data_IF_306979766889
#
_entry.id   IF_306979766889
#
_cell.length_a   1.000
_cell.length_b   1.000
_cell.length_c   1.000
_cell.angle_alpha   90.00
_cell.angle_beta   90.00
_cell.angle_gamma   90.00
#
_symmetry.space_group_name_H-M   'P 1'
#
loop_
_entity.id
_entity.type
_entity.pdbx_description
1 polymer ?
#
# COMPACT_ATOMS: atom_id res chain seq x y z
N UNK A 1 -22.63 15.32 -0.47
CA UNK A 1 -21.78 16.71 -0.38
C UNK A 1 -21.50 16.84 1.10
N UNK A 2 -20.16 16.78 1.87
CA UNK A 2 -19.56 17.22 2.58
C UNK A 2 -19.72 19.00 2.76
N UNK A 3 -20.76 19.90 3.05
CA UNK A 3 -20.63 21.19 3.24
C UNK A 3 -20.26 21.38 5.00
N UNK A 4 -19.08 21.32 5.24
CA UNK A 4 -18.04 21.80 6.31
C UNK A 4 -16.59 21.43 6.08
N UNK A 5 -15.42 22.49 5.62
CA UNK A 5 -13.90 22.27 5.85
C UNK A 5 -13.48 22.00 6.77
N UNK A 6 -13.93 22.60 7.81
CA UNK A 6 -13.84 22.30 8.97
C UNK A 6 -13.85 20.91 9.96
N UNK A 7 -15.02 20.44 10.17
CA UNK A 7 -15.05 19.12 11.30
C UNK A 7 -15.69 17.88 10.37
N UNK A 8 -15.65 17.17 10.59
CA UNK A 8 -16.18 15.57 10.13
C UNK A 8 -17.02 14.85 11.26
N UNK A 9 -18.14 15.55 11.64
CA UNK A 9 -19.18 15.18 12.76
C UNK A 9 -19.91 14.18 12.01
N UNK A 10 -20.16 13.90 10.73
CA UNK A 10 -21.26 13.46 10.35
C UNK A 10 -21.23 12.53 8.96
N UNK A 11 -21.18 11.47 8.51
CA UNK A 11 -21.23 10.49 7.41
C UNK A 11 -22.54 10.20 6.50
N UNK A 12 -22.51 10.63 5.51
CA UNK A 12 -23.52 10.12 5.05
C UNK A 12 -23.62 8.57 3.80
N UNK A 13 -24.23 8.20 4.00
CA UNK A 13 -23.92 7.15 3.40
C UNK A 13 -24.74 7.02 1.96
N UNK A 14 -24.27 5.85 0.93
CA UNK A 14 -25.19 6.27 -0.46
C UNK A 14 -26.64 5.27 -0.17
N UNK A 15 -26.92 5.06 0.71
CA UNK A 15 -28.20 4.36 1.36
C UNK A 15 -29.05 5.09 1.48
N UNK A 16 -28.71 6.97 1.68
CA UNK A 16 -29.24 8.16 2.36
C UNK A 16 -29.32 7.83 3.90
N UNK A 17 -28.33 6.87 4.47
CA UNK A 17 -28.49 7.21 5.68
C UNK A 17 -27.82 7.81 6.62
N UNK A 18 -27.56 8.53 7.55
CA UNK A 18 -26.29 9.18 8.02
C UNK A 18 -26.05 9.28 9.30
N UNK A 19 -24.75 8.85 9.66
CA UNK A 19 -23.86 8.30 11.14
C UNK A 19 -23.58 9.35 11.76
N UNK A 20 -23.62 9.76 12.67
CA UNK A 20 -22.89 10.85 13.83
C UNK A 20 -21.75 10.34 14.28
N UNK A 21 -20.49 11.37 14.24
CA UNK A 21 -19.39 10.25 14.93
C UNK A 21 -18.54 11.31 15.31
N UNK A 22 -17.69 11.22 16.28
CA UNK A 22 -16.94 12.15 17.70
C UNK A 22 -15.46 12.00 16.77
N UNK A 23 -15.24 10.91 15.88
CA UNK A 23 -13.90 10.61 14.80
C UNK A 23 -14.06 9.94 13.64
N UNK A 24 -14.07 10.65 12.45
CA UNK A 24 -13.42 9.90 11.25
C UNK A 24 -12.30 9.57 11.22
N UNK A 25 -12.10 7.95 10.34
CA UNK A 25 -10.83 7.22 10.20
C UNK A 25 -10.87 7.60 8.85
N UNK A 26 -10.20 7.71 7.88
CA UNK A 26 -10.03 8.03 6.28
C UNK A 26 -8.89 6.81 5.99
N UNK A 27 -9.21 5.41 6.29
CA UNK A 27 -8.26 4.13 5.60
C UNK A 27 -8.64 3.33 4.59
N UNK A 28 -8.65 4.27 3.48
CA UNK A 28 -9.69 3.90 2.04
C UNK A 28 -8.80 3.35 0.98
N UNK A 29 -7.24 3.13 1.48
CA UNK A 29 -6.25 3.13 0.68
C UNK A 29 -5.85 4.33 -0.36
N UNK A 30 -7.09 5.35 -0.23
CA UNK A 30 -6.76 6.68 -1.19
C UNK A 30 -7.40 6.60 -2.27
N UNK A 31 -8.38 5.26 -2.47
CA UNK A 31 -9.01 4.96 -4.09
C UNK A 31 -10.42 5.44 -3.83
N UNK A 32 -10.98 5.83 -2.61
CA UNK A 32 -12.67 5.96 -3.05
C UNK A 32 -13.20 7.47 -3.55
N UNK A 33 -11.96 8.43 -3.71
CA UNK A 33 -12.70 9.51 -3.77
C UNK A 33 -12.56 10.44 -2.45
N UNK A 34 -12.92 10.18 -1.22
CA UNK A 34 -13.10 10.94 -0.08
C UNK A 34 -11.99 11.73 0.19
N UNK A 35 -10.62 11.74 -0.04
CA UNK A 35 -9.18 12.68 0.44
C UNK A 35 -9.96 14.29 -0.51
N UNK A 36 -10.28 13.75 -1.84
CA UNK A 36 -10.87 14.86 -2.87
C UNK A 36 -11.92 15.76 -2.32
N UNK A 37 -12.98 14.34 -2.38
CA UNK A 37 -14.09 15.63 -1.49
C UNK A 37 -13.82 16.24 0.02
N UNK A 38 -12.88 15.88 0.73
CA UNK A 38 -12.66 16.60 1.66
C UNK A 38 -11.09 17.93 1.52
N UNK A 39 -11.30 17.68 0.37
CA UNK A 39 -10.30 18.77 -0.30
C UNK A 39 -8.75 19.06 -0.02
N UNK A 40 -8.74 17.44 0.80
CA UNK A 40 -6.84 17.12 1.33
C UNK A 40 -5.98 16.65 -0.31
N UNK A 41 -5.11 17.67 -0.19
CA UNK A 41 -4.16 17.44 -1.61
C UNK A 41 -3.28 16.78 -1.01
N UNK A 42 -2.96 16.06 -2.01
CA UNK A 42 -1.79 14.95 -2.02
C UNK A 42 -0.55 15.59 -2.95
N UNK A 43 0.78 15.15 -2.64
CA UNK A 43 1.85 15.19 -3.10
C UNK A 43 2.10 13.88 -3.80
N UNK A 44 2.30 13.96 -5.22
CA UNK A 44 2.50 12.61 -5.64
C UNK A 44 3.71 12.25 -6.53
N UNK A 45 4.84 11.75 -6.61
CA UNK A 45 6.30 11.77 -6.96
C UNK A 45 6.55 10.12 -7.74
N UNK A 46 5.79 10.03 -9.16
CA UNK A 46 6.28 9.03 -9.67
C UNK A 46 7.46 8.51 -9.96
N UNK A 47 7.35 6.50 -9.36
CA UNK A 47 9.30 6.53 -9.50
C UNK A 47 9.59 5.77 -10.76
N UNK A 48 8.97 6.49 -12.19
CA UNK A 48 9.02 6.13 -13.45
C UNK A 48 8.89 4.19 -13.38
N UNK A 49 8.64 3.56 -12.43
CA UNK A 49 8.96 2.18 -12.21
C UNK A 49 7.37 1.45 -12.30
N UNK A 50 7.17 0.05 -12.23
CA UNK A 50 5.63 -0.22 -12.38
C UNK A 50 6.13 -1.94 -11.74
N UNK A 51 5.39 -2.36 -10.60
CA UNK A 51 5.91 -3.55 -10.12
C UNK A 51 4.33 -4.38 -10.61
N UNK A 52 5.50 -5.71 -11.41
CA UNK A 52 4.99 -6.54 -11.90
C UNK A 52 4.70 -7.40 -10.86
N UNK A 53 3.18 -7.94 -10.43
CA UNK A 53 2.39 -9.39 -9.73
C UNK A 53 2.07 -10.22 -10.17
N UNK A 54 2.48 -11.30 -9.93
CA UNK A 54 1.84 -12.41 -10.58
C UNK A 54 2.24 -13.86 -9.45
N UNK A 55 1.74 -14.78 -9.38
CA UNK A 55 1.99 -15.69 -8.42
C UNK A 55 2.56 -16.93 -9.52
N UNK A 56 3.97 -17.41 -9.23
CA UNK A 56 4.65 -18.39 -8.94
C UNK A 56 4.34 -19.56 -8.75
N UNK A 57 4.50 -20.80 -9.57
CA UNK A 57 4.95 -21.87 -9.16
C UNK A 57 5.88 -22.56 -9.34
N UNK A 58 7.58 -23.24 -8.51
CA UNK A 58 8.38 -23.04 -8.46
C UNK A 58 8.55 -24.98 -8.36
N UNK A 59 9.27 -25.77 -8.91
CA UNK A 59 9.93 -26.74 -8.61
C UNK A 59 10.05 -27.39 -7.20
N UNK A 60 11.12 -26.43 -6.66
CA UNK A 60 11.29 -26.89 -4.84
C UNK A 60 10.46 -25.85 -4.14
N UNK A 61 10.73 -26.53 -2.95
CA UNK A 61 9.77 -26.19 -1.72
C UNK A 61 10.51 -24.66 -0.89
N UNK A 62 9.51 -23.76 -1.20
CA UNK A 62 10.22 -22.74 -0.37
C UNK A 62 10.26 -22.62 0.84
N UNK A 63 9.36 -23.44 1.83
CA UNK A 63 10.08 -24.00 2.96
C UNK A 63 9.49 -22.78 4.09
N UNK A 64 8.54 -22.24 3.36
CA UNK A 64 8.05 -20.54 3.66
C UNK A 64 9.06 -19.24 4.10
N UNK A 65 10.44 -19.72 3.36
CA UNK A 65 11.18 -18.51 3.48
C UNK A 65 10.65 -17.50 2.33
N UNK A 66 10.80 -16.07 2.27
CA UNK A 66 10.68 -15.08 1.37
C UNK A 66 12.08 -14.68 1.19
N UNK A 67 11.87 -14.51 -0.55
CA UNK A 67 13.51 -13.82 -1.03
C UNK A 67 13.34 -12.39 -1.65
N UNK A 68 13.98 -11.92 -1.45
CA UNK A 68 14.29 -10.46 -1.80
C UNK A 68 15.63 -10.37 -2.52
N UNK A 69 15.28 -9.86 -3.41
CA UNK A 69 16.76 -9.35 -4.68
C UNK A 69 16.79 -8.16 -4.98
N UNK A 70 17.93 -7.21 -4.74
CA UNK A 70 18.60 -6.27 -5.79
C UNK A 70 18.94 -6.21 -6.67
N UNK A 71 18.15 -5.52 -7.99
CA UNK A 71 19.40 -6.05 -9.29
C UNK A 71 19.04 -4.55 -9.56
N UNK A 72 20.02 -4.13 -10.65
CA UNK A 72 20.00 -2.61 -11.01
C UNK A 72 18.79 -2.25 -11.73
N UNK A 73 17.64 -3.20 -12.26
CA UNK A 73 16.85 -2.57 -13.01
C UNK A 73 15.25 -2.52 -12.06
N UNK A 74 16.18 -2.53 -10.51
CA UNK A 74 15.00 -2.64 -9.28
C UNK A 74 14.67 -3.96 -8.47
N UNK A 75 14.04 -3.74 -7.44
CA UNK A 75 13.84 -5.08 -6.38
C UNK A 75 13.08 -6.33 -7.39
N UNK A 76 13.49 -7.53 -6.65
CA UNK A 76 12.60 -8.54 -6.96
C UNK A 76 12.33 -9.22 -5.70
N UNK A 77 11.28 -9.52 -5.29
CA UNK A 77 10.61 -10.67 -4.12
C UNK A 77 10.07 -11.71 -4.63
N UNK A 78 10.09 -12.95 -3.96
CA UNK A 78 9.10 -13.84 -4.21
C UNK A 78 8.94 -13.97 -3.01
N UNK A 79 7.83 -14.61 -2.49
CA UNK A 79 6.83 -14.05 -1.03
C UNK A 79 6.36 -15.84 -1.05
N UNK A 80 6.28 -16.86 0.11
CA UNK A 80 5.95 -17.88 0.15
C UNK A 80 4.29 -17.63 0.37
N UNK A 81 3.47 -18.95 -0.56
CA UNK A 81 2.21 -19.11 -0.73
C UNK A 81 2.09 -20.15 -0.29
N UNK A 82 0.52 -20.64 -0.29
CA UNK A 82 0.13 -21.82 0.40
C UNK A 82 0.46 -22.72 -1.23
N UNK A 83 0.32 -24.14 -1.34
CA UNK A 83 0.41 -25.08 -2.15
C UNK A 83 1.22 -24.89 -3.15
N UNK A 84 2.81 -24.26 -2.26
CA UNK A 84 4.13 -24.25 -2.75
C UNK A 84 4.70 -23.05 -3.90
N UNK A 85 3.34 -22.42 -3.57
CA UNK A 85 3.19 -21.28 -4.65
C UNK A 85 4.11 -20.10 -4.23
N UNK A 86 4.42 -18.90 -4.90
CA UNK A 86 4.79 -17.65 -4.43
C UNK A 86 4.32 -16.39 -5.10
N UNK A 87 4.21 -15.44 -4.44
CA UNK A 87 4.19 -14.03 -4.96
C UNK A 87 5.15 -13.74 -5.29
N UNK A 88 5.22 -13.70 -6.70
CA UNK A 88 6.55 -12.51 -7.44
C UNK A 88 5.71 -11.02 -7.05
N UNK A 89 6.73 -10.09 -6.91
CA UNK A 89 6.78 -8.76 -6.60
C UNK A 89 8.23 -8.31 -7.60
N UNK A 90 7.76 -7.62 -8.43
CA UNK A 90 9.26 -7.47 -9.61
C UNK A 90 8.94 -6.38 -9.93
N UNK A 91 9.43 -5.30 -9.62
CA UNK A 91 9.57 -3.99 -9.89
C UNK A 91 10.76 -3.81 -10.96
N UNK A 92 10.59 -3.05 -12.17
CA UNK A 92 11.03 -2.99 -13.07
C UNK A 92 10.58 -1.25 -13.70
N UNK A 93 11.63 -0.49 -14.67
CA UNK A 93 11.03 0.42 -15.26
C UNK A 93 9.76 0.28 -16.32
N UNK A 94 8.51 1.21 -16.56
CA UNK A 94 7.58 0.82 -16.59
C UNK A 94 7.04 0.54 -18.05
N UNK A 95 8.11 0.84 -19.25
CA UNK A 95 8.02 -0.04 -20.40
C UNK A 95 8.68 -1.11 -20.39
N UNK A 96 9.82 -1.63 -19.45
CA UNK A 96 9.69 -2.89 -19.39
C UNK A 96 8.91 -3.41 -18.81
N UNK A 97 8.12 -3.31 -17.75
CA UNK A 97 7.41 -3.97 -17.02
C UNK A 97 5.77 -4.62 -17.83
N UNK A 98 5.68 -3.42 -18.76
CA UNK A 98 4.84 -3.77 -19.72
C UNK A 98 4.95 -4.68 -20.39
N UNK A 99 6.66 -4.56 -21.41
CA UNK A 99 6.97 -5.78 -22.03
C UNK A 99 6.61 -6.94 -21.81
N UNK A 100 7.66 -7.18 -20.58
CA UNK A 100 7.42 -7.93 -19.37
C UNK A 100 5.93 -8.81 -19.17
N UNK A 101 5.23 -8.63 -18.83
CA UNK A 101 3.77 -8.60 -18.50
C UNK A 101 3.12 -9.02 -20.20
N UNK A 102 3.43 -8.69 -21.08
CA UNK A 102 3.32 -9.27 -22.10
C UNK A 102 3.55 -10.06 -23.04
N UNK A 103 4.82 -10.59 -22.16
CA UNK A 103 5.53 -11.94 -22.90
C UNK A 103 4.32 -13.00 -22.74
N UNK A 104 4.91 -14.15 -23.82
CA UNK A 104 4.06 -15.67 -23.60
C UNK A 104 4.88 -15.86 -22.49
N UNK A 105 3.82 -17.23 -21.73
CA UNK A 105 4.07 -17.80 -20.57
C UNK A 105 5.49 -17.99 -20.55
N UNK A 106 6.53 -18.98 -21.35
CA UNK A 106 7.62 -19.74 -21.70
C UNK A 106 8.56 -18.30 -21.46
N UNK A 107 8.32 -17.39 -22.28
CA UNK A 107 9.29 -16.04 -22.30
C UNK A 107 9.57 -15.63 -21.07
N UNK A 108 8.49 -15.44 -20.68
CA UNK A 108 8.37 -14.76 -19.16
C UNK A 108 8.88 -15.22 -17.79
N UNK A 109 8.95 -16.94 -18.19
CA UNK A 109 9.53 -17.56 -17.15
C UNK A 109 10.81 -17.89 -17.48
N UNK A 110 11.42 -17.99 -18.95
CA UNK A 110 13.00 -17.45 -18.63
C UNK A 110 13.45 -17.12 -18.08
N UNK A 111 13.12 -15.33 -18.63
CA UNK A 111 13.38 -14.18 -18.36
C UNK A 111 13.40 -14.27 -16.80
N UNK A 112 12.43 -14.23 -16.10
CA UNK A 112 12.24 -14.70 -14.66
C UNK A 112 13.18 -15.23 -13.95
N UNK A 113 13.45 -17.05 -14.61
CA UNK A 113 14.59 -17.90 -14.17
C UNK A 113 15.97 -17.27 -14.25
N UNK A 114 16.02 -16.28 -15.20
CA UNK A 114 17.56 -16.00 -15.50
C UNK A 114 17.80 -14.65 -14.42
N UNK A 115 17.11 -13.95 -13.73
CA UNK A 115 16.66 -12.77 -13.27
C UNK A 115 16.67 -13.41 -11.76
N UNK A 116 16.20 -14.26 -11.03
CA UNK A 116 16.08 -14.71 -9.99
C UNK A 116 17.02 -15.73 -9.68
N UNK A 117 17.38 -16.45 -10.76
CA UNK A 117 17.92 -17.83 -10.63
C UNK A 117 17.71 -18.87 -10.26
N UNK A 118 18.33 -20.17 -9.33
CA UNK A 118 17.75 -21.40 -9.14
C UNK A 118 17.23 -21.50 -7.88
N UNK A 119 17.02 -20.98 -6.87
CA UNK A 119 16.96 -20.91 -5.29
C UNK A 119 15.38 -21.56 -5.07
N UNK A 120 14.51 -21.63 -5.78
CA UNK A 120 13.28 -21.99 -5.83
C UNK A 120 13.29 -23.45 -6.66
N UNK A 121 14.37 -23.88 -7.75
CA UNK A 121 14.38 -24.60 -8.97
C UNK A 121 14.09 -24.09 -9.61
N UNK A 122 13.24 -24.81 -10.77
CA UNK A 122 13.13 -24.75 -12.43
C UNK A 122 11.59 -23.83 -11.83
N UNK A 123 11.26 -22.70 -12.33
CA UNK A 123 9.77 -22.01 -12.76
C UNK A 123 9.60 -22.49 -13.56
N UNK A 124 8.35 -23.16 -13.70
CA UNK A 124 7.68 -23.76 -14.20
C UNK A 124 6.00 -23.58 -14.59
N UNK A 125 5.45 -21.99 -14.25
CA UNK A 125 4.42 -21.70 -14.12
C UNK A 125 3.70 -20.17 -13.75
N UNK A 126 3.43 -19.51 -14.41
CA UNK A 126 2.87 -18.06 -13.91
C UNK A 126 1.29 -17.83 -14.15
N UNK A 127 0.92 -17.61 -13.28
CA UNK A 127 -0.90 -16.73 -13.17
C UNK A 127 -0.80 -15.37 -14.04
N UNK A 128 -1.88 -15.19 -13.61
CA UNK A 128 -1.90 -13.78 -14.48
C UNK A 128 -1.26 -12.80 -13.97
N UNK A 129 -0.29 -11.87 -14.69
CA UNK A 129 -0.09 -10.65 -14.30
C UNK A 129 -0.36 -9.30 -14.79
N UNK A 130 0.10 -8.63 -13.10
CA UNK A 130 -0.93 -7.32 -13.06
C UNK A 130 0.19 -6.79 -12.77
N UNK A 131 -0.10 -4.82 -13.45
CA UNK A 131 1.43 -4.01 -13.41
C UNK A 131 0.61 -2.72 -12.47
N UNK A 132 1.40 -2.26 -11.32
CA UNK A 132 0.61 -1.21 -10.46
C UNK A 132 1.86 -0.36 -10.85
N UNK A 133 1.68 0.63 -11.41
CA UNK A 133 2.67 1.92 -11.48
C UNK A 133 3.11 2.55 -10.02
N UNK A 134 4.41 2.64 -9.78
CA UNK A 134 4.87 3.08 -8.49
C UNK A 134 4.90 4.74 -8.49
N UNK A 135 4.57 5.34 -7.16
CA UNK A 135 4.84 6.64 -6.90
C UNK A 135 4.64 6.85 -5.45
N UNK A 136 5.55 7.67 -5.14
CA UNK A 136 5.05 8.07 -3.74
C UNK A 136 3.67 9.50 -3.57
N UNK A 137 3.07 8.84 -2.73
CA UNK A 137 1.87 9.69 -2.10
C UNK A 137 2.04 9.95 -0.82
N UNK A 138 1.92 11.41 -0.89
CA UNK A 138 1.65 12.12 1.18
C UNK A 138 0.52 12.94 1.02
N UNK A 139 -0.49 12.51 1.68
CA UNK A 139 -1.65 13.56 1.86
C UNK A 139 -0.45 14.36 2.09
N UNK A 140 -1.23 15.80 2.33
CA UNK A 140 -0.89 17.49 3.00
C UNK A 140 -1.45 17.43 4.01
N UNK A 141 -2.18 16.79 4.40
CA UNK A 141 -3.09 16.86 5.88
C UNK A 141 -3.57 15.36 6.42
N UNK A 142 -2.67 14.77 7.38
CA UNK A 142 -3.17 13.83 7.86
C UNK A 142 -4.48 13.55 9.20
N UNK A 143 -4.34 15.03 9.67
CA UNK A 143 -5.32 14.98 10.73
C UNK A 143 -6.31 16.35 10.41
N UNK A 144 -7.18 16.56 11.43
CA UNK A 144 -7.94 17.65 11.53
C UNK A 144 -9.36 17.39 12.05
N UNK A 145 -9.56 18.70 13.07
CA UNK A 145 -10.95 18.21 14.03
C UNK A 145 -12.10 16.96 13.58
N UNK A 146 -11.68 15.77 14.29
CA UNK A 146 -12.70 14.77 13.88
C UNK A 146 -12.75 13.81 12.60
N UNK A 147 -11.13 14.07 12.18
CA UNK A 147 -10.79 13.20 11.07
C UNK A 147 -9.24 12.80 11.41
N UNK A 148 -9.19 11.89 11.26
CA UNK A 148 -7.66 11.18 10.64
C UNK A 148 -7.25 10.36 9.39
N UNK A 149 -6.77 10.39 8.60
CA UNK A 149 -5.98 10.10 7.63
C UNK A 149 -4.91 8.85 7.91
N UNK A 150 -5.35 7.68 7.21
CA UNK A 150 -4.71 6.46 7.71
C UNK A 150 -3.56 5.47 6.93
N UNK A 151 -2.94 4.94 6.68
CA UNK A 151 -2.39 3.95 6.12
C UNK A 151 -2.34 4.61 4.79
N UNK A 152 -2.48 3.46 3.53
CA UNK A 152 -2.25 4.50 2.14
C UNK A 152 -3.15 5.51 1.36
N UNK A 153 -3.88 5.92 2.63
CA UNK A 153 -4.72 7.00 2.40
C UNK A 153 -4.04 8.26 2.74
N UNK A 154 -2.84 8.31 3.79
CA UNK A 154 -2.04 9.04 4.44
C UNK A 154 -1.03 8.90 3.17
N UNK A 155 -0.31 7.93 3.12
CA UNK A 155 1.12 7.46 2.45
C UNK A 155 1.17 6.28 1.81
N UNK A 156 1.68 6.32 0.81
CA UNK A 156 1.78 5.27 0.19
C UNK A 156 3.20 5.33 -0.82
N UNK A 157 4.08 4.17 -0.63
CA UNK A 157 5.83 4.08 -0.41
C UNK A 157 6.01 2.65 -1.24
N UNK A 158 6.98 2.77 -2.36
CA UNK A 158 7.45 1.79 -2.52
C UNK A 158 7.55 0.74 -1.80
N UNK A 159 7.19 -0.39 -2.38
CA UNK A 159 7.00 -1.64 -2.18
C UNK A 159 8.06 -2.78 -1.70
N UNK A 160 9.27 -1.82 -1.45
CA UNK A 160 10.21 -2.67 -0.82
C UNK A 160 10.28 -3.13 0.73
N UNK A 161 10.58 -4.12 1.10
CA UNK A 161 10.67 -4.77 1.85
C UNK A 161 9.41 -4.96 2.95
N UNK A 162 7.85 -4.77 2.28
CA UNK A 162 7.21 -4.64 2.93
C UNK A 162 6.79 -3.05 3.62
N UNK A 163 7.91 -2.11 4.00
CA UNK A 163 7.72 -1.36 4.30
C UNK A 163 6.19 -0.58 4.47
N UNK A 164 5.27 -0.04 3.76
CA UNK A 164 4.57 0.89 3.53
C UNK A 164 3.21 0.16 4.35
N UNK A 165 3.34 -1.30 4.62
CA UNK A 165 2.83 -2.16 5.67
C UNK A 165 2.85 -1.96 7.30
N UNK A 166 4.13 -2.07 7.44
CA UNK A 166 4.83 -1.39 8.68
C UNK A 166 4.26 -0.80 9.44
N UNK A 167 4.77 0.25 8.21
CA UNK A 167 4.47 2.18 8.54
C UNK A 167 3.23 2.23 9.29
N UNK A 168 2.18 1.68 8.25
CA UNK A 168 0.86 1.92 8.29
C UNK A 168 0.34 1.38 9.55
N UNK A 169 0.80 -0.08 10.11
CA UNK A 169 0.33 -0.65 11.46
C UNK A 169 0.90 0.04 12.69
N UNK A 170 2.53 0.54 12.82
CA UNK A 170 3.12 1.24 13.28
C UNK A 170 1.83 2.72 13.72
N UNK A 171 1.76 3.42 12.38
CA UNK A 171 0.31 4.37 12.62
C UNK A 171 -0.57 4.05 13.78
N UNK A 172 -1.34 2.93 13.17
CA UNK A 172 -2.35 2.71 13.55
C UNK A 172 -2.05 2.56 15.04
N UNK A 173 -1.36 1.87 15.32
CA UNK A 173 -1.03 1.35 17.21
C UNK A 173 -0.64 2.68 17.53
N UNK A 174 0.19 3.90 17.19
CA UNK A 174 0.14 5.30 17.47
C UNK A 174 -0.98 6.13 18.04
N UNK A 175 -1.83 5.76 16.83
CA UNK A 175 -3.43 6.16 16.93
C UNK A 175 -4.08 5.66 18.08
N UNK A 176 -3.97 4.34 17.93
CA UNK A 176 -4.36 4.22 19.26
C UNK A 176 -4.32 4.29 20.77
N UNK A 177 -2.66 4.30 21.15
CA UNK A 177 -2.05 4.86 21.87
C UNK A 177 -2.56 6.23 22.30
N UNK A 178 -2.69 6.80 21.47
CA UNK A 178 -2.64 8.26 21.59
C UNK A 178 -4.18 7.99 21.97
N UNK A 179 -5.29 7.73 21.71
CA UNK A 179 -6.68 7.80 21.83
C UNK A 179 -7.22 7.43 23.21
N UNK A 180 -6.37 6.30 23.26
CA UNK A 180 -5.97 5.84 24.98
C UNK A 180 -5.52 6.27 25.73
N UNK A 181 -4.46 7.24 25.53
CA UNK A 181 -4.33 8.04 26.56
C UNK A 181 -4.48 9.52 26.92
N UNK A 182 -5.48 9.45 26.08
CA UNK A 182 -6.02 10.69 26.18
C UNK A 182 -7.14 10.89 27.01
N UNK A 183 -7.46 11.84 28.10
CA UNK A 183 -8.42 12.51 28.49
C UNK A 183 -9.40 13.58 27.57
N UNK A 184 -9.07 14.04 26.37
CA UNK A 184 -9.74 15.11 25.81
C UNK A 184 -10.76 14.23 24.98
N UNK A 185 -11.87 14.55 24.40
CA UNK A 185 -12.45 14.64 23.88
C UNK A 185 -12.32 13.89 22.19
N UNK A 186 -13.05 12.50 21.74
CA UNK A 186 -12.67 11.97 20.77
C UNK A 186 -12.98 12.59 19.70
N UNK A 187 -11.68 13.20 18.61
CA UNK A 187 -11.56 14.06 17.21
C UNK A 187 -10.96 15.12 18.03
N UNK A 188 -10.50 15.39 19.06
CA UNK A 188 -10.18 16.85 19.36
C UNK A 188 -8.61 16.82 18.83
N UNK A 189 -8.71 18.00 18.19
CA UNK A 189 -7.74 18.90 17.47
C UNK A 189 -5.67 18.65 17.77
N UNK A 190 -6.18 18.67 19.11
CA UNK A 190 -4.55 18.47 20.02
C UNK A 190 -4.80 17.41 20.13
N UNK A 191 -5.12 16.56 20.58
CA UNK A 191 -5.15 14.85 20.34
C UNK A 191 -4.41 14.26 19.35
N UNK A 192 -4.91 14.81 18.07
CA UNK A 192 -4.61 14.09 17.26
C UNK A 192 -3.47 15.15 16.34
N UNK A 193 -3.16 16.16 17.17
CA UNK A 193 -1.56 16.73 16.76
C UNK A 193 -0.57 15.92 17.28
N UNK A 194 -0.77 15.76 18.80
CA UNK A 194 0.20 14.99 19.19
C UNK A 194 0.57 13.54 18.64
N UNK A 195 -0.40 12.93 18.26
CA UNK A 195 -0.33 11.89 17.01
C UNK A 195 1.05 12.14 15.95
N UNK A 196 0.10 12.86 15.05
CA UNK A 196 1.31 13.17 13.92
C UNK A 196 2.42 13.22 14.07
N UNK A 197 2.63 14.53 15.49
CA UNK A 197 3.71 14.37 16.12
C UNK A 197 5.02 13.80 16.54
N UNK A 198 4.09 12.60 16.77
CA UNK A 198 5.22 11.06 17.29
C UNK A 198 5.29 10.20 16.08
N UNK A 199 4.61 10.27 15.03
CA UNK A 199 5.33 9.91 13.81
C UNK A 199 6.19 10.39 13.02
N UNK A 200 6.77 11.51 13.10
CA UNK A 200 7.73 12.16 12.56
C UNK A 200 9.03 11.70 13.66
#
# INVERSE_FOLDING_TARGET
AMHNLGNVDRLRLKTGASLDCDLAILADGGRSGLREQLGIAVSQRPYQQSALIANISPSEAHQGQAFERFTEAGPMAMLPLADNRCALVWTRPGADAERLAALPERAFLDELQAAFGYRLGALHKVGARHLYPLALVEAQEQVRPHLVVLGNAAHSLHPIAGQGYNLSLRDTLELADSLLASSAPLGELACLQGYLDRQR
#
